data_IF_209959176943
#
_entry.id   IF_209959176943
#
_cell.length_a   1.000
_cell.length_b   1.000
_cell.length_c   1.000
_cell.angle_alpha   90.00
_cell.angle_beta   90.00
_cell.angle_gamma   90.00
#
_symmetry.space_group_name_H-M   'P 1'
#
loop_
_entity.id
_entity.type
_entity.pdbx_description
1 polymer ?
#
# COMPACT_ATOMS: atom_id res chain seq x y z
N UNK A 1 -12.72 16.68 -55.42
CA UNK A 1 -13.10 17.06 -54.57
C UNK A 1 -14.27 16.45 -53.66
N UNK A 2 -13.78 15.03 -53.07
CA UNK A 2 -14.97 14.81 -52.27
C UNK A 2 -14.91 15.00 -51.12
N UNK A 3 -16.31 15.35 -50.69
CA UNK A 3 -16.40 16.06 -49.65
C UNK A 3 -17.36 14.78 -48.30
N UNK A 4 -16.61 14.45 -47.68
CA UNK A 4 -16.42 13.82 -46.95
C UNK A 4 -15.06 14.05 -45.59
N UNK A 5 -15.84 13.81 -44.44
CA UNK A 5 -15.28 14.03 -42.94
C UNK A 5 -15.13 15.42 -42.30
N UNK A 6 -16.64 15.78 -42.32
CA UNK A 6 -16.96 16.41 -40.91
C UNK A 6 -18.13 15.69 -40.06
N UNK A 7 -17.81 14.55 -39.73
CA UNK A 7 -18.50 14.26 -38.38
C UNK A 7 -17.33 14.57 -37.47
N UNK A 8 -17.72 15.56 -36.55
CA UNK A 8 -17.20 16.36 -35.57
C UNK A 8 -17.43 15.36 -34.16
N UNK A 9 -16.97 14.00 -33.91
CA UNK A 9 -16.57 13.45 -32.92
C UNK A 9 -17.16 13.37 -31.78
N UNK A 10 -18.55 12.91 -31.81
CA UNK A 10 -19.43 12.39 -30.64
C UNK A 10 -19.15 11.15 -29.99
N UNK A 11 -17.79 10.59 -30.61
CA UNK A 11 -18.09 8.99 -29.78
C UNK A 11 -16.58 8.49 -29.78
N UNK A 12 -15.51 9.54 -29.17
CA UNK A 12 -14.06 9.09 -29.52
C UNK A 12 -13.74 9.54 -27.47
N UNK A 13 -13.53 8.37 -26.78
CA UNK A 13 -13.91 8.58 -25.41
C UNK A 13 -12.21 9.24 -25.56
N UNK A 14 -11.52 9.66 -25.61
CA UNK A 14 -9.80 9.73 -25.68
C UNK A 14 -9.64 10.84 -26.22
N UNK A 15 -10.56 11.87 -26.46
CA UNK A 15 -9.83 12.88 -27.97
C UNK A 15 -9.16 13.97 -27.23
N UNK A 16 -8.61 13.82 -26.10
CA UNK A 16 -8.14 14.57 -24.77
C UNK A 16 -6.61 13.91 -25.17
N UNK A 17 -6.22 13.12 -25.40
CA UNK A 17 -4.86 12.52 -26.03
C UNK A 17 -4.52 12.79 -27.26
N UNK A 18 -5.57 12.71 -28.34
CA UNK A 18 -4.66 13.32 -29.68
C UNK A 18 -4.02 14.36 -29.88
N UNK A 19 -3.55 14.47 -30.87
CA UNK A 19 -2.51 15.07 -31.63
C UNK A 19 -3.41 16.07 -32.52
N UNK A 20 -3.43 17.91 -33.07
CA UNK A 20 -3.99 18.17 -33.79
C UNK A 20 -3.97 18.34 -35.28
N UNK A 21 -2.02 18.08 -35.68
CA UNK A 21 -1.51 17.75 -36.64
C UNK A 21 -1.53 16.24 -37.13
N UNK A 22 -1.71 15.49 -36.23
CA UNK A 22 -1.81 13.74 -36.73
C UNK A 22 -3.19 13.54 -36.63
N UNK A 23 -4.35 13.64 -35.92
CA UNK A 23 -5.17 13.23 -36.15
C UNK A 23 -6.87 14.57 -36.00
N UNK A 24 -6.36 15.88 -36.16
CA UNK A 24 -7.13 16.40 -36.62
C UNK A 24 -7.68 17.29 -35.26
N UNK A 25 -8.07 16.67 -34.34
CA UNK A 25 -8.55 16.81 -33.39
C UNK A 25 -7.60 17.78 -32.16
N UNK A 26 -8.19 18.57 -31.66
CA UNK A 26 -7.71 19.54 -30.59
C UNK A 26 -7.18 18.98 -29.26
N UNK A 27 -6.59 17.84 -29.06
CA UNK A 27 -6.20 17.11 -27.94
C UNK A 27 -4.86 17.51 -26.97
N UNK A 28 -4.57 16.80 -26.26
CA UNK A 28 -3.25 17.28 -25.67
C UNK A 28 -1.71 16.68 -26.26
N UNK A 29 -1.84 15.68 -27.36
CA UNK A 29 -0.85 15.27 -27.62
C UNK A 29 -0.38 14.77 -26.62
N UNK A 30 -0.87 13.67 -25.78
CA UNK A 30 0.27 12.72 -25.19
C UNK A 30 0.45 11.61 -25.22
N UNK A 31 -0.16 11.14 -26.11
CA UNK A 31 -0.18 9.91 -26.76
C UNK A 31 1.20 9.93 -27.92
N UNK A 32 1.27 10.69 -28.43
CA UNK A 32 2.29 11.38 -29.13
C UNK A 32 3.87 11.12 -28.58
N UNK A 33 3.47 12.31 -27.36
CA UNK A 33 4.47 12.61 -26.54
C UNK A 33 5.31 11.00 -25.83
N UNK A 34 4.24 10.12 -25.55
CA UNK A 34 4.86 8.45 -25.13
C UNK A 34 5.20 7.68 -25.78
N UNK A 35 4.63 7.92 -27.20
CA UNK A 35 5.01 7.00 -28.66
C UNK A 35 6.05 7.66 -29.02
N UNK A 36 6.36 9.34 -28.98
CA UNK A 36 7.70 9.30 -30.10
C UNK A 36 8.91 10.29 -29.35
N UNK A 37 8.89 10.91 -28.16
CA UNK A 37 9.45 11.86 -27.44
C UNK A 37 9.95 11.04 -25.95
N UNK A 38 8.89 10.14 -25.54
CA UNK A 38 9.31 9.71 -24.27
C UNK A 38 9.94 8.35 -24.03
N UNK A 39 10.28 7.36 -24.84
CA UNK A 39 10.73 6.41 -25.48
C UNK A 39 11.84 5.42 -24.57
N UNK A 40 12.46 6.31 -25.08
CA UNK A 40 13.90 6.48 -24.69
C UNK A 40 14.05 7.30 -22.74
N UNK A 41 13.40 7.51 -22.27
CA UNK A 41 13.27 8.56 -21.23
C UNK A 41 12.81 7.56 -19.72
N UNK A 42 13.58 7.83 -18.93
CA UNK A 42 13.48 7.42 -17.38
C UNK A 42 12.56 8.12 -16.80
N UNK A 43 11.11 7.41 -16.26
CA UNK A 43 10.27 8.65 -15.45
C UNK A 43 10.63 8.74 -14.01
N UNK A 44 10.53 9.54 -13.72
CA UNK A 44 10.84 9.81 -11.96
C UNK A 44 9.54 9.70 -11.51
N UNK A 45 8.89 8.79 -10.43
CA UNK A 45 7.69 8.25 -9.57
C UNK A 45 7.43 9.56 -9.13
N UNK A 46 6.16 10.48 -9.08
CA UNK A 46 5.90 11.22 -8.65
C UNK A 46 4.13 11.25 -7.69
N UNK A 47 4.55 11.81 -6.60
CA UNK A 47 3.43 11.62 -5.49
C UNK A 47 2.41 12.97 -5.76
N UNK A 48 0.71 12.62 -6.20
CA UNK A 48 0.24 13.83 -6.49
C UNK A 48 -0.98 13.07 -5.67
N UNK A 49 -1.07 14.92 -4.69
CA UNK A 49 -2.27 15.13 -4.36
C UNK A 49 -3.89 15.75 -4.55
N UNK A 50 -4.72 14.80 -4.85
CA UNK A 50 -5.80 15.31 -5.25
C UNK A 50 -6.96 16.14 -4.08
N UNK A 51 -6.85 17.66 -3.81
CA UNK A 51 -7.84 18.29 -2.67
C UNK A 51 -9.02 18.29 -3.19
N UNK A 52 -9.89 17.36 -3.36
CA UNK A 52 -11.01 17.30 -3.43
C UNK A 52 -12.31 16.50 -2.76
N UNK A 53 -13.53 16.49 -2.66
CA UNK A 53 -14.31 15.66 -1.90
C UNK A 53 -14.72 14.56 -1.33
N UNK A 54 -13.36 13.76 -2.43
CA UNK A 54 -12.66 12.39 -2.02
C UNK A 54 -12.59 11.72 -3.03
N UNK A 55 -12.08 10.08 -2.95
CA UNK A 55 -11.59 9.52 -4.38
C UNK A 55 -11.94 8.74 -3.64
N UNK A 56 -12.51 7.61 -4.74
CA UNK A 56 -12.87 5.85 -4.37
C UNK A 56 -11.82 5.51 -4.52
N UNK A 57 -11.31 4.96 -3.06
CA UNK A 57 -9.78 3.79 -3.06
C UNK A 57 -10.58 2.32 -3.33
N UNK A 58 -11.68 2.08 -3.69
CA UNK A 58 -12.25 0.82 -3.94
C UNK A 58 -12.04 0.55 -5.25
N UNK A 59 -12.15 1.60 -6.08
CA UNK A 59 -12.22 1.66 -7.56
C UNK A 59 -10.72 0.94 -8.42
N UNK A 60 -11.11 0.43 -9.52
CA UNK A 60 -10.18 -0.65 -10.05
C UNK A 60 -9.23 -0.51 -10.83
N UNK A 61 -9.28 0.85 -11.48
CA UNK A 61 -8.27 1.52 -12.15
C UNK A 61 -7.35 2.44 -11.13
N UNK A 62 -7.33 2.69 -10.10
CA UNK A 62 -6.97 3.40 -9.25
C UNK A 62 -6.05 2.32 -8.02
N UNK A 63 -6.42 1.24 -7.65
CA UNK A 63 -6.05 0.49 -6.47
C UNK A 63 -4.79 0.29 -6.64
N UNK A 64 -4.09 0.09 -8.29
CA UNK A 64 -2.90 -0.21 -7.94
C UNK A 64 -2.01 0.72 -7.56
N UNK A 65 -2.47 1.99 -8.12
CA UNK A 65 -1.52 2.89 -8.07
C UNK A 65 -1.64 3.99 -6.69
N UNK A 66 -2.91 4.14 -6.28
CA UNK A 66 -3.17 4.69 -4.75
C UNK A 66 -1.68 4.68 -3.68
N UNK A 67 -1.50 5.71 -2.99
CA UNK A 67 -0.50 6.39 -2.58
C UNK A 67 -0.89 5.71 -1.27
N UNK A 68 -0.04 4.53 -0.53
CA UNK A 68 -0.42 4.27 1.09
C UNK A 68 0.59 4.93 1.99
N UNK A 69 0.17 6.12 3.15
CA UNK A 69 0.87 6.49 4.24
C UNK A 69 0.99 5.14 5.52
N UNK A 70 1.79 4.21 5.45
CA UNK A 70 2.19 3.20 6.35
C UNK A 70 2.06 4.09 7.99
N UNK A 71 3.04 5.19 7.78
CA UNK A 71 3.29 5.68 9.21
C UNK A 71 2.14 5.33 10.27
N UNK A 72 0.83 5.45 9.90
CA UNK A 72 -0.49 5.03 11.08
C UNK A 72 -0.41 4.01 11.33
N UNK A 73 -0.31 3.12 10.65
CA UNK A 73 -0.51 1.36 10.38
C UNK A 73 0.64 1.28 11.43
N UNK A 74 1.98 1.53 11.70
CA UNK A 74 2.86 0.98 12.56
C UNK A 74 2.84 1.30 14.04
N UNK A 75 1.81 2.63 14.10
CA UNK A 75 1.80 2.80 15.50
C UNK A 75 0.95 2.22 15.96
N UNK A 76 -0.23 1.00 15.07
CA UNK A 76 -1.38 0.57 15.69
C UNK A 76 -0.65 -0.93 15.73
N UNK A 77 0.04 -1.25 15.24
CA UNK A 77 0.60 -3.08 15.33
C UNK A 77 1.73 -3.16 16.30
N UNK A 78 2.59 -1.60 16.93
CA UNK A 78 3.45 -1.70 17.49
C UNK A 78 2.69 -1.97 19.09
N UNK A 79 1.48 -1.53 19.02
CA UNK A 79 1.01 -1.33 20.14
C UNK A 79 0.12 -2.81 20.85
N UNK A 80 0.20 -3.25 19.41
CA UNK A 80 -0.87 -4.81 20.40
C UNK A 80 0.73 -5.74 20.16
N UNK A 81 1.65 -5.68 19.61
CA UNK A 81 2.35 -6.97 19.67
C UNK A 81 3.72 -6.43 21.29
N UNK A 82 3.31 -5.49 21.73
CA UNK A 82 4.03 -5.06 22.83
C UNK A 82 2.64 -5.59 23.65
N UNK A 83 1.47 -5.16 23.60
CA UNK A 83 0.59 -5.71 24.45
C UNK A 83 0.97 -7.29 24.85
N UNK A 84 0.93 -7.90 23.68
CA UNK A 84 0.71 -9.72 23.69
C UNK A 84 1.84 -9.52 24.74
N UNK A 85 3.14 -9.62 24.01
CA UNK A 85 4.37 -9.53 24.94
C UNK A 85 4.64 -9.20 26.20
N UNK A 86 3.82 -8.03 26.54
CA UNK A 86 3.55 -8.27 28.40
C UNK A 86 2.78 -9.34 28.91
N UNK A 87 2.09 -9.13 27.88
CA UNK A 87 0.94 -10.45 29.16
C UNK A 87 1.29 -11.82 29.14
N UNK A 88 2.32 -12.26 27.90
CA UNK A 88 3.18 -13.50 27.34
C UNK A 88 4.04 -13.38 28.66
N UNK A 89 5.40 -12.47 28.86
CA UNK A 89 6.04 -12.19 30.07
C UNK A 89 5.33 -11.89 31.73
N UNK A 90 4.26 -11.47 31.71
CA UNK A 90 3.95 -11.39 33.28
C UNK A 90 2.67 -12.95 33.21
N UNK A 91 2.67 -13.82 32.65
CA UNK A 91 2.22 -15.26 32.69
C UNK A 91 3.41 -15.95 33.12
N UNK A 92 4.41 -16.49 32.41
CA UNK A 92 5.33 -16.97 33.04
C UNK A 92 6.07 -16.40 34.60
N UNK A 93 6.15 -14.91 34.81
CA UNK A 93 6.66 -14.87 36.31
C UNK A 93 5.48 -15.62 37.46
N UNK A 94 4.09 -16.22 36.89
CA UNK A 94 3.24 -16.73 37.56
C UNK A 94 3.13 -18.08 38.12
N UNK A 95 3.83 -18.71 37.25
CA UNK A 95 4.27 -19.87 37.77
C UNK A 95 5.40 -20.81 38.03
N UNK A 96 6.15 -19.75 38.50
CA UNK A 96 7.29 -20.54 39.52
C UNK A 96 6.84 -20.11 40.84
N UNK A 97 6.60 -21.56 41.53
CA UNK A 97 6.51 -21.30 43.16
C UNK A 97 7.82 -21.22 43.66
N UNK A 98 8.37 -20.54 44.75
CA UNK A 98 9.98 -20.33 45.46
C UNK A 98 10.13 -21.65 45.75
N UNK A 99 11.64 -22.46 45.45
CA UNK A 99 11.73 -23.42 46.20
C UNK A 99 11.98 -23.76 47.63
N UNK A 100 10.93 -24.80 48.03
CA UNK A 100 11.11 -25.19 49.66
C UNK A 100 12.68 -25.20 50.06
N UNK A 101 12.59 -24.62 50.95
CA UNK A 101 14.16 -24.81 51.74
C UNK A 101 14.15 -25.90 52.29
N UNK A 102 13.56 -26.50 53.02
CA UNK A 102 12.71 -28.20 53.77
C UNK A 102 13.20 -29.03 53.10
N UNK A 103 13.90 -29.35 51.92
CA UNK A 103 13.70 -30.91 50.74
C UNK A 103 14.67 -31.85 51.26
N UNK A 104 15.71 -31.36 51.82
CA UNK A 104 17.12 -32.07 52.15
C UNK A 104 17.50 -32.33 53.89
N UNK A 105 16.72 -33.33 54.28
CA UNK A 105 17.31 -34.31 55.45
C UNK A 105 16.73 -34.96 55.99
N UNK A 106 16.45 -36.38 55.09
CA UNK A 106 16.52 -37.43 55.63
C UNK A 106 15.94 -38.84 55.26
N UNK A 107 17.12 -39.74 55.11
CA UNK A 107 16.93 -40.89 55.39
C UNK A 107 18.46 -41.62 55.42
N UNK A 108 19.29 -40.64 56.36
CA UNK A 108 20.37 -42.21 56.66
C UNK A 108 19.70 -43.38 57.48
N UNK A 109 19.90 -44.64 57.23
CA UNK A 109 19.55 -45.71 57.83
C UNK A 109 18.50 -46.45 58.38
N UNK A 110 18.57 -47.58 58.14
CA UNK A 110 17.75 -48.77 58.57
C UNK A 110 18.24 -49.84 58.11
N UNK A 111 18.59 -50.92 58.78
CA UNK A 111 19.21 -52.43 59.85
C UNK A 111 19.66 -53.03 58.28
N UNK A 112 20.49 -53.17 57.88
CA UNK A 112 21.32 -54.55 58.66
C UNK A 112 23.03 -54.28 59.10
#
# INVERSE_FOLDING_TARGET
MPLTHLLWTAGNPDWQHLDPEKDGVFGISDDRAYDELLRDKTGTSVIVAVLDGGADTGHEDLKSILWINNKKKQAMVSMTMATVTLMAVRRQKAHCSPPNPNSERRNEGSTY
#
